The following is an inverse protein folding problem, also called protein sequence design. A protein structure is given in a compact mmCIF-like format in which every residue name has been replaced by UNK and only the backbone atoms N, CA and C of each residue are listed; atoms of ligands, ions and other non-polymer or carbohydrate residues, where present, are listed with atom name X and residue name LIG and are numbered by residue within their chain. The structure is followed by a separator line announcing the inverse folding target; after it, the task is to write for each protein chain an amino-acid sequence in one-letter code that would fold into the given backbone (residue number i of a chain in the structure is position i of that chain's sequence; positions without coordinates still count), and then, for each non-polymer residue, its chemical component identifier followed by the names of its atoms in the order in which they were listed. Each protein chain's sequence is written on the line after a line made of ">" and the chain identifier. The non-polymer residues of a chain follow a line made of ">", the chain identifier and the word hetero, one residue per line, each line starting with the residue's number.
data_IF_362482619328
#
_entry.id   IF_362482619328
#
_cell.length_a   1.000
_cell.length_b   1.000
_cell.length_c   1.000
_cell.angle_alpha   90.00
_cell.angle_beta   90.00
_cell.angle_gamma   90.00
#
_symmetry.space_group_name_H-M   'P 1'
#
loop_
_entity.id
_entity.type
_entity.pdbx_description
1 polymer ?
#
# COMPACT_ATOMS: atom_id res chain seq x y z
N UNK A 1 -7.93 5.02 -9.08
CA UNK A 1 -6.92 6.10 -9.48
C UNK A 1 -6.14 5.92 -8.23
N UNK A 2 -4.29 5.99 -8.68
CA UNK A 2 -3.04 5.94 -8.03
C UNK A 2 -2.29 7.05 -8.43
N UNK A 3 -1.75 7.47 -7.09
CA UNK A 3 -0.69 8.36 -7.50
C UNK A 3 0.46 8.47 -6.23
N UNK A 4 1.51 8.68 -6.96
CA UNK A 4 2.72 8.62 -6.12
C UNK A 4 3.18 10.24 -5.93
N UNK A 5 4.03 10.05 -4.71
CA UNK A 5 4.53 11.59 -5.01
C UNK A 5 5.88 11.48 -3.79
N UNK A 6 6.77 11.86 -4.46
CA UNK A 6 8.37 12.06 -4.10
C UNK A 6 8.46 13.24 -3.17
N UNK A 7 8.17 13.07 -1.70
CA UNK A 7 8.79 14.10 -0.77
C UNK A 7 9.97 14.45 -0.43
N UNK A 8 10.00 15.93 -0.68
CA UNK A 8 10.83 16.87 -0.40
C UNK A 8 10.98 17.56 0.34
N UNK A 9 9.37 17.96 1.06
CA UNK A 9 9.18 18.82 1.97
C UNK A 9 9.38 18.41 3.41
N UNK A 10 9.95 19.21 4.23
CA UNK A 10 9.82 19.16 5.75
C UNK A 10 7.83 18.85 6.29
N UNK A 11 7.78 17.91 7.06
CA UNK A 11 6.97 17.93 8.19
C UNK A 11 5.91 19.34 8.30
N UNK A 12 6.18 20.03 8.71
CA UNK A 12 5.53 21.94 8.93
C UNK A 12 5.03 22.11 7.41
N UNK A 13 6.45 21.81 6.67
CA UNK A 13 5.90 22.69 5.24
C UNK A 13 4.42 21.63 4.58
N UNK A 14 4.47 20.30 4.84
CA UNK A 14 3.42 19.43 4.39
C UNK A 14 2.25 19.86 5.25
N UNK A 15 2.15 19.98 6.84
CA UNK A 15 0.94 20.05 7.29
C UNK A 15 0.64 21.78 6.68
N UNK A 16 1.33 22.68 6.32
CA UNK A 16 0.76 23.93 5.89
C UNK A 16 0.02 23.90 4.31
N UNK A 17 0.44 22.63 3.84
CA UNK A 17 -0.31 22.68 2.07
C UNK A 17 -1.76 21.85 2.85
N UNK A 18 -2.11 21.64 3.53
CA UNK A 18 -3.68 20.94 4.28
C UNK A 18 -4.35 21.60 4.44
N UNK A 19 -5.73 21.80 4.54
CA UNK A 19 -6.89 22.62 4.58
C UNK A 19 -7.30 23.26 5.77
N UNK A 20 -7.37 24.77 6.43
CA UNK A 20 -7.86 24.44 7.44
C UNK A 20 -9.11 23.63 8.24
N UNK A 21 -9.74 22.93 7.65
CA UNK A 21 -10.51 22.01 8.00
C UNK A 21 -10.13 20.91 8.06
N UNK A 22 -9.03 20.24 7.94
CA UNK A 22 -8.33 18.94 7.89
C UNK A 22 -7.53 19.46 9.39
N UNK A 23 -6.72 20.37 9.39
CA UNK A 23 -5.79 20.80 10.49
C UNK A 23 -6.28 20.97 11.73
N UNK A 24 -7.52 21.73 11.86
CA UNK A 24 -8.40 21.64 13.21
C UNK A 24 -8.47 20.22 13.60
N UNK A 25 -8.13 19.07 13.17
CA UNK A 25 -8.54 17.67 13.60
C UNK A 25 -7.55 16.66 13.93
N UNK A 26 -6.14 17.47 13.70
CA UNK A 26 -4.88 16.76 13.33
C UNK A 26 -4.24 17.23 14.28
N UNK A 27 -3.41 16.28 15.07
CA UNK A 27 -1.94 16.31 15.93
C UNK A 27 -0.81 16.30 15.56
N UNK A 28 -0.75 17.32 14.63
CA UNK A 28 1.10 17.33 14.07
C UNK A 28 2.13 16.65 15.02
N UNK A 29 2.01 16.95 16.26
CA UNK A 29 3.23 16.23 16.84
C UNK A 29 2.99 14.89 16.78
N UNK A 30 2.03 14.12 17.17
CA UNK A 30 1.86 12.94 16.76
C UNK A 30 1.82 12.15 15.49
N UNK A 31 2.14 12.73 14.40
CA UNK A 31 2.37 12.24 13.17
C UNK A 31 3.39 12.64 12.43
N UNK A 32 3.63 11.29 12.03
CA UNK A 32 5.46 11.29 10.76
C UNK A 32 4.70 12.26 9.45
N UNK A 33 6.10 12.53 9.26
CA UNK A 33 6.21 13.05 7.71
C UNK A 33 5.47 12.81 6.66
N UNK A 34 5.64 11.19 6.40
CA UNK A 34 5.00 10.35 5.80
C UNK A 34 3.16 10.25 6.11
N UNK A 35 3.08 10.40 7.22
CA UNK A 35 1.40 10.58 7.54
C UNK A 35 0.89 12.09 7.03
N UNK A 36 1.54 13.12 7.04
CA UNK A 36 1.55 14.11 7.01
C UNK A 36 1.31 14.14 4.84
N UNK A 37 2.10 14.07 4.27
CA UNK A 37 2.09 13.43 2.97
C UNK A 37 1.00 12.77 2.53
N UNK A 38 1.08 11.28 2.98
CA UNK A 38 -0.33 11.22 2.41
C UNK A 38 -1.29 11.48 2.72
N UNK A 39 -1.51 12.29 3.20
CA UNK A 39 -2.86 13.39 3.42
C UNK A 39 -2.93 14.70 2.71
N UNK A 40 -1.86 15.28 2.63
CA UNK A 40 -1.58 16.15 1.78
C UNK A 40 -2.01 15.61 0.16
N UNK A 41 -1.53 14.06 -0.30
CA UNK A 41 -1.51 13.68 -1.62
C UNK A 41 -2.96 13.09 -1.77
N UNK A 42 -3.93 12.98 -0.73
CA UNK A 42 -5.34 12.58 -0.82
C UNK A 42 -6.31 13.54 -1.13
N UNK A 43 -5.65 14.80 -0.19
CA UNK A 43 -6.68 16.02 -0.37
C UNK A 43 -6.67 16.63 -2.09
N UNK A 44 -4.77 16.65 -1.90
CA UNK A 44 -4.88 17.61 -3.81
C UNK A 44 -5.61 16.28 -4.77
N UNK A 45 -5.84 14.94 -4.44
CA UNK A 45 -6.35 14.40 -5.99
C UNK A 45 -7.81 14.19 -5.56
N UNK A 46 -8.61 14.09 -4.25
CA UNK A 46 -9.66 14.75 -3.73
C UNK A 46 -10.11 15.59 -3.20
N UNK A 47 -9.81 16.76 -3.49
CA UNK A 47 -10.14 18.55 -2.89
C UNK A 47 -11.32 18.48 -2.04
N UNK A 48 -12.66 17.98 -2.73
CA UNK A 48 -14.12 17.82 -1.93
C UNK A 48 -14.24 16.72 -1.07
N UNK A 49 -12.95 15.87 -0.36
CA UNK A 49 -13.20 14.92 0.81
C UNK A 49 -12.65 15.62 1.61
N UNK A 50 -13.46 15.39 2.96
CA UNK A 50 -13.20 15.06 4.29
C UNK A 50 -12.09 14.77 4.39
N UNK A 51 -11.61 15.13 5.74
CA UNK A 51 -10.16 14.29 6.25
C UNK A 51 -10.43 12.85 6.16
N UNK A 52 -9.24 12.40 6.38
CA UNK A 52 -9.00 10.65 6.72
C UNK A 52 -8.59 10.16 8.11
N UNK A 53 -10.07 9.56 7.95
CA UNK A 53 -9.65 8.62 9.62
C UNK A 53 -9.34 7.28 9.38
N UNK A 54 -8.89 6.59 10.55
CA UNK A 54 -8.97 4.86 10.39
C UNK A 54 -10.28 4.27 11.09
N UNK A 55 -10.10 2.83 10.48
CA UNK A 55 -11.32 2.46 11.41
C UNK A 55 -10.63 1.12 12.18
N UNK A 56 -11.63 0.90 13.23
CA UNK A 56 -10.77 -0.43 14.10
C UNK A 56 -9.71 -1.10 13.76
N UNK A 57 -9.88 -1.54 12.22
CA UNK A 57 -8.65 -2.12 11.76
C UNK A 57 -7.44 -1.84 11.64
N UNK A 58 -7.73 -0.40 11.43
CA UNK A 58 -6.78 0.52 10.87
C UNK A 58 -6.55 0.90 9.81
N UNK A 59 -8.01 0.71 8.87
CA UNK A 59 -7.93 0.88 7.54
C UNK A 59 -8.29 2.60 7.29
N UNK A 60 -7.61 3.46 6.15
CA UNK A 60 -8.23 4.34 5.97
C UNK A 60 -9.36 5.02 5.34
N UNK A 61 -10.26 5.89 5.62
CA UNK A 61 -11.41 5.61 5.05
C UNK A 61 -11.64 7.54 4.94
N UNK A 62 -12.04 7.94 4.02
CA UNK A 62 -12.98 9.31 4.23
C UNK A 62 -14.71 9.55 4.55
N UNK A 63 -14.34 10.71 6.01
CA UNK A 63 -15.62 10.89 6.70
C UNK A 63 -17.10 10.81 6.31
N UNK A 64 -16.54 11.50 4.91
CA UNK A 64 -17.91 12.32 4.09
C UNK A 64 -18.10 10.97 2.51
N UNK A 65 -17.24 10.23 2.48
CA UNK A 65 -17.46 9.30 1.29
C UNK A 65 -17.30 7.97 1.76
N UNK A 66 -17.73 7.10 1.00
CA UNK A 66 -17.44 5.75 1.04
C UNK A 66 -16.83 5.21 0.31
N UNK A 67 -16.23 6.22 -0.06
CA UNK A 67 -14.81 5.76 -1.36
C UNK A 67 -13.36 4.73 -0.70
N UNK A 68 -13.64 3.74 -1.12
CA UNK A 68 -12.29 2.62 -0.79
C UNK A 68 -10.94 3.44 -1.11
N UNK A 69 -10.16 3.56 0.17
CA UNK A 69 -9.09 4.31 -0.46
C UNK A 69 -7.89 3.33 0.48
N UNK A 70 -6.71 3.62 0.15
CA UNK A 70 -5.63 2.38 0.06
C UNK A 70 -3.91 3.63 0.45
N UNK A 71 -3.09 3.57 1.44
CA UNK A 71 -2.64 4.58 1.34
C UNK A 71 -0.81 4.39 1.68
N UNK A 72 -0.09 4.38 1.40
CA UNK A 72 1.39 3.52 1.28
C UNK A 72 2.47 4.49 1.47
N UNK A 73 3.32 3.97 2.14
CA UNK A 73 5.27 5.07 2.45
C UNK A 73 6.20 4.36 2.37
N UNK A 74 7.29 4.77 1.54
CA UNK A 74 8.60 4.02 1.97
C UNK A 74 9.89 4.69 1.53
N UNK A 75 10.98 5.14 2.13
CA UNK A 75 11.73 6.14 1.89
C UNK A 75 11.07 7.34 1.89
N UNK A 76 11.88 8.34 0.66
CA UNK A 76 10.99 9.21 0.48
C UNK A 76 10.02 9.74 -0.28
N UNK A 77 8.66 8.35 -0.38
CA UNK A 77 7.66 8.57 -1.33
C UNK A 77 6.69 7.80 -0.50
N UNK A 78 5.38 8.89 -0.49
CA UNK A 78 3.93 8.84 -0.36
C UNK A 78 3.16 8.08 -1.10
N UNK A 79 2.39 7.21 -1.07
CA UNK A 79 1.54 7.09 -2.04
C UNK A 79 -0.26 6.67 -1.59
N UNK A 80 -1.01 6.75 -2.49
CA UNK A 80 -2.49 7.50 -2.19
C UNK A 80 -3.15 6.52 -3.58
N UNK A 81 -3.96 5.84 -2.73
CA UNK A 81 -5.04 4.93 -4.11
C UNK A 81 -6.83 5.45 -3.37
N UNK A 82 -7.49 5.51 -4.42
CA UNK A 82 -8.92 5.60 -4.20
C UNK A 82 -9.76 4.45 -5.53
N UNK A 83 -10.48 4.57 -5.16
CA UNK A 83 -11.47 3.41 -6.39
C UNK A 83 -13.13 4.02 -6.06
N UNK A 84 -13.80 4.34 -6.74
CA UNK A 84 -15.35 4.78 -6.54
C UNK A 84 -16.23 3.30 -5.95
N UNK A 85 -16.03 2.04 -6.54
CA UNK A 85 -16.89 0.70 -6.37
C UNK A 85 -16.41 -0.65 -5.78
N UNK A 86 -15.40 -0.66 -5.26
CA UNK A 86 -14.19 -1.65 -4.98
C UNK A 86 -13.55 -1.13 -3.72
N UNK A 87 -13.28 -2.67 -3.10
CA UNK A 87 -11.71 -1.93 -2.24
C UNK A 87 -10.39 -2.00 -3.35
N UNK A 88 -9.69 -1.50 -2.66
CA UNK A 88 -8.44 -0.87 -2.81
C UNK A 88 -7.06 -1.45 -2.29
N UNK A 89 -6.12 -1.69 -2.58
CA UNK A 89 -4.66 -1.72 -1.73
C UNK A 89 -3.43 -1.71 -2.72
N UNK A 90 -2.50 -0.53 -2.01
CA UNK A 90 -1.69 -0.13 -2.62
C UNK A 90 -0.44 -0.18 -1.73
N UNK A 91 0.51 -0.77 -2.27
CA UNK A 91 1.99 -0.74 -1.81
C UNK A 91 3.24 -0.87 -1.86
N UNK A 92 4.64 0.35 -1.65
CA UNK A 92 5.36 1.04 -1.73
C UNK A 92 6.56 0.05 -1.24
N UNK A 93 7.54 -0.16 -1.71
CA UNK A 93 8.83 -0.39 -1.00
C UNK A 93 10.37 -0.18 -1.04
N UNK A 94 11.00 0.14 -0.05
CA UNK A 94 12.16 0.56 -0.59
C UNK A 94 13.33 -0.75 -0.58
N UNK A 95 13.82 -1.22 -1.59
CA UNK A 95 14.08 -2.60 -1.88
C UNK A 95 15.90 -2.58 -1.27
N UNK A 96 16.06 -3.52 -0.09
CA UNK A 96 16.99 -3.58 0.47
C UNK A 96 17.31 -4.75 1.48
N UNK A 97 18.34 -5.59 1.76
CA UNK A 97 18.73 -6.79 2.32
C UNK A 97 17.84 -7.16 3.79
N UNK A 98 17.18 -5.75 4.27
CA UNK A 98 16.25 -6.14 5.48
C UNK A 98 15.00 -7.02 5.38
N UNK A 99 14.66 -7.26 4.00
CA UNK A 99 13.62 -8.16 4.06
C UNK A 99 14.28 -9.53 4.32
N UNK A 100 14.92 -10.05 3.51
CA UNK A 100 16.19 -11.54 4.35
C UNK A 100 15.54 -12.08 5.39
N UNK A 101 15.96 -11.06 6.31
CA UNK A 101 15.38 -11.19 7.75
C UNK A 101 14.28 -11.80 8.14
N UNK A 102 12.90 -11.52 7.48
CA UNK A 102 11.26 -11.99 7.85
C UNK A 102 11.26 -12.83 6.60
N UNK A 103 11.75 -13.28 5.53
CA UNK A 103 11.41 -14.10 4.63
C UNK A 103 10.21 -15.05 4.77
N UNK A 104 11.16 -16.08 5.86
CA UNK A 104 10.39 -17.07 6.54
C UNK A 104 8.82 -16.96 6.97
N UNK A 105 8.46 -15.66 7.01
CA UNK A 105 6.71 -15.03 7.59
C UNK A 105 6.48 -14.75 6.46
N UNK A 106 6.61 -15.04 5.10
CA UNK A 106 5.91 -14.85 4.22
C UNK A 106 6.04 -15.48 2.54
N UNK A 107 7.03 -16.07 2.57
CA UNK A 107 7.24 -16.44 1.60
C UNK A 107 6.61 -18.06 1.80
N UNK A 108 5.97 -18.87 0.75
CA UNK A 108 5.17 -20.31 0.69
C UNK A 108 6.18 -20.89 -0.04
N UNK A 109 6.27 -22.26 0.05
CA UNK A 109 6.36 -23.16 -0.72
C UNK A 109 6.30 -23.25 -1.99
N UNK A 110 5.28 -22.90 -2.43
CA UNK A 110 5.23 -22.67 -3.63
C UNK A 110 5.48 -21.28 -4.59
N UNK A 111 6.36 -20.42 -3.60
CA UNK A 111 6.53 -19.18 -4.07
C UNK A 111 8.31 -18.92 -3.75
N UNK A 112 9.07 -20.17 -3.23
CA UNK A 112 10.37 -20.25 -3.08
C UNK A 112 11.45 -19.65 -4.49
N UNK A 113 10.93 -20.28 -5.56
CA UNK A 113 11.28 -19.90 -6.75
C UNK A 113 11.53 -18.22 -7.06
N UNK A 114 11.01 -17.44 -6.53
CA UNK A 114 10.52 -16.17 -6.48
C UNK A 114 11.53 -15.44 -5.77
N UNK A 115 11.66 -15.72 -4.64
CA UNK A 115 12.85 -15.46 -3.24
C UNK A 115 13.92 -15.80 -3.94
N UNK A 116 14.24 -17.08 -4.47
CA UNK A 116 15.78 -17.32 -5.46
C UNK A 116 15.95 -16.11 -6.31
N UNK A 117 15.12 -15.19 -7.07
CA UNK A 117 15.73 -14.26 -7.77
C UNK A 117 16.24 -13.14 -7.36
N UNK A 118 16.67 -13.63 -5.82
CA UNK A 118 17.30 -12.31 -4.93
C UNK A 118 16.26 -11.49 -3.99
N UNK A 119 16.66 -10.08 -3.89
CA UNK A 119 16.24 -9.20 -3.17
C UNK A 119 14.23 -8.79 -3.89
N UNK A 120 14.86 -8.34 -5.54
CA UNK A 120 13.64 -7.97 -6.15
C UNK A 120 12.58 -9.00 -5.92
N UNK A 121 12.76 -10.52 -6.20
CA UNK A 121 11.87 -11.69 -6.24
C UNK A 121 11.22 -11.51 -4.89
N UNK A 122 12.13 -11.23 -3.49
CA UNK A 122 11.36 -11.43 -1.80
C UNK A 122 10.50 -9.95 -1.38
N UNK A 123 10.90 -9.05 -2.47
CA UNK A 123 10.51 -7.57 -2.05
C UNK A 123 8.85 -7.60 -3.47
N UNK A 124 8.54 -8.30 -4.43
CA UNK A 124 7.62 -9.01 -5.36
C UNK A 124 6.95 -9.57 -4.16
N UNK A 125 7.15 -10.49 -3.40
CA UNK A 125 6.10 -10.93 -2.95
C UNK A 125 5.45 -10.70 -1.74
N UNK A 126 6.46 -9.87 -0.51
CA UNK A 126 6.25 -8.94 0.31
C UNK A 126 5.21 -7.94 -0.08
N UNK A 127 5.50 -6.86 -0.98
CA UNK A 127 4.42 -5.70 -1.32
C UNK A 127 3.19 -6.25 -2.24
N UNK A 128 3.40 -7.54 -3.18
CA UNK A 128 1.81 -7.70 -3.23
C UNK A 128 1.21 -8.35 -2.16
N UNK A 129 1.62 -9.11 -1.28
CA UNK A 129 0.74 -8.97 0.43
C UNK A 129 0.61 -8.06 0.90
N UNK A 130 1.20 -7.07 0.98
CA UNK A 130 0.94 -6.29 1.56
C UNK A 130 -0.24 -5.56 1.10
N UNK A 131 -0.14 -4.90 -0.18
CA UNK A 131 -1.13 -4.72 -1.19
C UNK A 131 -2.47 -5.70 -0.87
N UNK A 132 -2.46 -6.76 -0.99
CA UNK A 132 -3.62 -7.66 -0.69
C UNK A 132 -4.40 -7.82 0.83
N UNK A 133 -3.29 -7.50 1.47
CA UNK A 133 -3.81 -7.28 2.98
C UNK A 133 -4.47 -5.58 3.26
N UNK A 134 -4.12 -4.75 2.87
CA UNK A 134 -4.69 -3.45 2.36
C UNK A 134 -6.19 -3.55 1.86
N UNK A 135 -6.15 -4.42 0.41
CA UNK A 135 -7.06 -4.65 0.14
C UNK A 135 -8.58 -5.27 1.07
N UNK A 136 -8.16 -6.11 1.73
CA UNK A 136 -8.96 -7.07 2.79
C UNK A 136 -9.06 -6.13 3.70
N UNK A 137 -8.55 -5.08 4.03
CA UNK A 137 -8.51 -4.14 4.92
C UNK A 137 -9.33 -5.24 6.49
N UNK A 138 -9.63 -6.01 6.72
CA UNK A 138 -9.72 -6.79 8.54
C UNK A 138 -8.42 -7.56 8.79
N UNK A 139 -8.00 -7.41 9.90
CA UNK A 139 -7.09 -7.91 10.64
C UNK A 139 -7.53 -9.53 10.84
N UNK A 140 -6.05 -10.11 10.89
CA UNK A 140 -5.82 -11.85 10.81
C UNK A 140 -5.79 -12.26 9.60
N UNK A 141 -5.19 -11.59 8.59
CA UNK A 141 -4.38 -12.17 7.82
C UNK A 141 -3.24 -13.17 7.96
N UNK A 142 -3.08 -14.18 7.54
CA UNK A 142 -1.46 -15.00 8.03
C UNK A 142 -1.13 -14.82 6.11
N UNK A 143 -0.24 -14.03 5.75
CA UNK A 143 0.91 -14.19 4.94
C UNK A 143 1.23 -15.35 3.89
N UNK A 144 0.98 -16.38 4.64
CA UNK A 144 1.59 -17.71 4.06
C UNK A 144 0.38 -18.55 4.13
N UNK A 145 -0.70 -18.58 4.54
CA UNK A 145 -1.43 -19.80 4.75
C UNK A 145 -3.06 -19.19 3.89
N UNK A 146 -2.78 -17.44 4.07
CA UNK A 146 -4.19 -16.78 3.37
C UNK A 146 -3.64 -16.21 1.76
N UNK A 147 -2.70 -15.41 1.79
CA UNK A 147 -2.57 -15.00 0.49
C UNK A 147 -1.27 -15.78 -0.04
N UNK A 148 -1.57 -15.78 -1.59
CA UNK A 148 -0.86 -16.67 -2.70
C UNK A 148 -0.91 -15.55 -3.95
N UNK A 149 0.27 -15.73 -4.54
CA UNK A 149 0.40 -15.21 -5.97
C UNK A 149 1.03 -15.82 -6.84
N UNK A 150 0.18 -15.29 -7.93
CA UNK A 150 0.79 -16.46 -8.98
C UNK A 150 1.32 -15.48 -10.18
N UNK A 151 2.78 -15.92 -10.45
CA UNK A 151 3.20 -14.96 -11.79
C UNK A 151 3.95 -15.46 -13.05
N UNK A 152 4.03 -15.25 -13.82
CA UNK A 152 5.06 -15.24 -14.48
C UNK A 152 6.42 -14.54 -14.57
N UNK A 153 7.67 -15.40 -15.00
CA UNK A 153 9.06 -14.51 -15.10
C UNK A 153 8.60 -12.95 -15.15
N UNK A 154 8.92 -11.51 -14.44
CA UNK A 154 8.50 -10.47 -13.47
C UNK A 154 9.62 -9.61 -14.49
N UNK A 155 9.30 -8.35 -15.05
CA UNK A 155 10.04 -7.43 -15.80
C UNK A 155 10.04 -6.41 -14.83
N UNK A 156 10.49 -5.22 -15.66
CA UNK A 156 10.88 -4.05 -14.72
C UNK A 156 9.26 -3.40 -13.92
N UNK A 157 7.70 -3.92 -15.06
CA UNK A 157 6.47 -3.29 -15.13
C UNK A 157 5.92 -3.98 -15.34
N UNK A 158 4.65 -4.59 -14.96
CA UNK A 158 3.76 -5.74 -15.24
C UNK A 158 2.75 -6.41 -14.48
N UNK A 159 2.23 -7.42 -14.95
CA UNK A 159 0.83 -7.81 -13.79
C UNK A 159 1.32 -8.98 -13.13
N UNK A 160 0.48 -9.27 -12.29
CA UNK A 160 0.30 -10.60 -11.27
C UNK A 160 -0.61 -11.13 -10.82
N UNK A 161 -1.08 -12.11 -10.59
CA UNK A 161 -2.81 -12.44 -9.76
C UNK A 161 -2.18 -12.77 -8.47
N UNK A 162 -3.21 -12.01 -7.64
CA UNK A 162 -3.14 -12.05 -6.29
C UNK A 162 -4.05 -12.95 -6.15
N UNK A 163 -4.28 -13.64 -4.61
CA UNK A 163 -5.38 -14.42 -4.17
C UNK A 163 -5.64 -14.34 -2.50
N UNK A 164 -6.46 -13.88 -2.24
CA UNK A 164 -7.06 -13.87 -0.82
C UNK A 164 -7.86 -15.18 -0.47
N UNK A 165 -7.51 -16.32 0.31
CA UNK A 165 -8.61 -17.36 0.54
C UNK A 165 -8.41 -17.14 1.99
N UNK A 166 -9.39 -16.91 3.11
CA UNK A 166 -9.43 -17.55 4.39
C UNK A 166 -11.15 -18.05 4.68
N UNK A 167 -11.20 -18.46 5.60
CA UNK A 167 -12.77 -19.47 5.60
C UNK A 167 -13.46 -19.14 4.21
N UNK A 168 -14.81 -19.10 4.07
CA UNK A 168 -15.54 -19.15 3.19
C UNK A 168 -15.01 -18.04 1.96
N UNK A 169 -14.42 -16.73 2.64
CA UNK A 169 -13.86 -15.95 1.66
C UNK A 169 -12.68 -15.89 0.61
N UNK A 170 -13.18 -15.97 -0.40
CA UNK A 170 -12.17 -16.27 -1.30
C UNK A 170 -11.87 -15.14 -2.65
N UNK A 171 -11.32 -14.60 -3.07
CA UNK A 171 -10.82 -13.49 -4.29
C UNK A 171 -9.72 -13.75 -5.15
N UNK A 172 -9.84 -13.48 -6.15
CA UNK A 172 -8.50 -13.58 -6.97
C UNK A 172 -8.70 -12.40 -7.66
N UNK A 173 -7.51 -11.37 -7.82
CA UNK A 173 -7.78 -10.05 -8.48
C UNK A 173 -6.03 -9.84 -9.35
N UNK A 174 -6.32 -9.27 -9.89
CA UNK A 174 -4.92 -8.53 -10.93
C UNK A 174 -4.43 -7.51 -10.21
N UNK A 175 -2.75 -7.28 -9.86
CA UNK A 175 -1.82 -6.49 -9.16
C UNK A 175 -1.05 -6.04 -10.42
N UNK A 176 -1.03 -4.68 -10.33
CA UNK A 176 -0.27 -4.11 -11.55
C UNK A 176 1.14 -4.14 -10.32
N UNK A 177 2.64 -4.09 -11.04
CA UNK A 177 3.43 -3.73 -10.45
C UNK A 177 4.22 -3.03 -10.88
N UNK A 178 5.68 -2.11 -10.65
CA UNK A 178 6.49 -1.50 -11.53
C UNK A 178 7.86 -1.09 -10.61
N UNK A 179 8.72 -1.28 -11.11
CA UNK A 179 9.88 -1.14 -10.47
C UNK A 179 10.52 0.04 -11.09
N UNK A 180 11.13 0.99 -9.95
CA UNK A 180 11.59 2.57 -10.34
C UNK A 180 13.01 2.73 -9.36
N UNK A 181 13.81 3.05 -9.77
CA UNK A 181 15.40 3.46 -9.20
C UNK A 181 14.90 2.20 -7.89
N UNK A 182 15.71 2.50 -7.01
CA UNK A 182 15.51 1.31 -5.72
C UNK A 182 13.77 0.69 -5.01
N UNK A 183 13.14 1.36 -5.80
CA UNK A 183 11.67 1.22 -5.56
C UNK A 183 10.87 -0.52 -6.25
N UNK A 184 9.70 -0.56 -5.25
CA UNK A 184 8.85 -1.07 -6.31
C UNK A 184 7.70 -0.84 -5.65
N UNK A 185 6.67 -0.22 -6.80
CA UNK A 185 4.87 -0.11 -6.32
C UNK A 185 4.29 -0.83 -6.92
N UNK A 186 3.40 -1.40 -6.23
CA UNK A 186 2.24 -2.35 -6.51
C UNK A 186 1.02 -2.31 -5.90
N UNK A 187 0.25 -2.23 -6.70
CA UNK A 187 -1.50 -2.21 -6.61
C UNK A 187 -2.30 -2.64 -6.76
N UNK A 188 -3.62 -3.24 -6.20
CA UNK A 188 -4.48 -4.07 -7.33
C UNK A 188 -5.30 -2.92 -8.19
N UNK A 189 -6.16 -3.94 -8.92
CA UNK A 189 -6.58 -3.08 -10.32
C UNK A 189 -7.99 -3.84 -10.15
#
# INVERSE_FOLDING_TARGET
>A
MVALWRIEETKEELFDLLPDTWKVKLDINSMNRHNVAARVLAHTICPDFDSIEKDEYGKPYFISKDYPISITHAGEYAGFMYTEDRECGIDIEQISSRIERIQHKFIREDEQKFAESGLQGLYMVWCAKEALYKYYGLKALDFKTHLKLQFEPFEKEGNLKGIISKNEYKITMDLHYQFFDEYLLIHTQ
#
